data_IF_556606203565
#
_entry.id   IF_556606203565
#
_cell.length_a   1.000
_cell.length_b   1.000
_cell.length_c   1.000
_cell.angle_alpha   90.00
_cell.angle_beta   90.00
_cell.angle_gamma   90.00
#
_symmetry.space_group_name_H-M   'P 1'
#
loop_
_entity.id
_entity.type
_entity.pdbx_description
1 polymer ?
#
# COMPACT_ATOMS: atom_id res chain seq x y z
N UNK A 1 10.21 30.06 13.70
CA UNK A 1 9.23 29.44 14.32
C UNK A 1 8.34 28.09 13.59
N UNK A 2 8.99 27.09 13.77
CA UNK A 2 8.53 25.74 13.33
C UNK A 2 7.22 25.55 13.33
N UNK A 3 6.21 25.70 12.50
CA UNK A 3 5.24 24.84 12.62
C UNK A 3 5.52 23.54 12.69
N UNK A 4 4.76 22.94 13.22
CA UNK A 4 4.29 21.49 13.65
C UNK A 4 3.79 20.82 12.88
N UNK A 5 4.19 19.55 12.22
CA UNK A 5 3.53 18.79 11.21
C UNK A 5 2.37 18.41 11.91
N UNK A 6 1.02 18.52 10.90
CA UNK A 6 -0.10 17.60 11.16
C UNK A 6 0.19 16.41 11.66
N UNK A 7 -0.32 16.00 12.56
CA UNK A 7 -0.38 14.11 12.55
C UNK A 7 -0.99 13.79 11.43
N UNK A 8 -0.74 12.56 11.17
CA UNK A 8 -0.95 11.77 10.02
C UNK A 8 -1.90 11.07 10.75
N UNK A 9 -3.46 10.93 10.06
CA UNK A 9 -4.46 9.88 10.65
C UNK A 9 -4.61 8.95 9.44
N UNK A 10 -4.37 7.75 9.47
CA UNK A 10 -4.74 6.68 8.56
C UNK A 10 -6.51 6.48 8.94
N UNK A 11 -6.88 6.18 8.07
CA UNK A 11 -8.39 5.50 7.89
C UNK A 11 -8.54 4.39 7.27
N UNK A 12 -9.38 3.12 8.02
CA UNK A 12 -9.89 2.33 6.87
C UNK A 12 -11.00 2.72 6.57
N UNK A 13 -11.15 2.57 5.30
CA UNK A 13 -12.72 2.47 4.45
C UNK A 13 -13.92 1.92 5.36
N UNK A 14 -15.10 2.58 5.87
CA UNK A 14 -15.67 2.10 6.41
C UNK A 14 -17.18 2.21 5.81
N UNK A 15 -17.37 2.64 4.39
CA UNK A 15 -18.60 2.75 3.26
C UNK A 15 -18.29 2.32 2.09
N UNK A 16 -19.41 2.35 1.06
CA UNK A 16 -18.59 1.63 -0.32
C UNK A 16 -18.43 3.48 -0.82
N UNK A 17 -18.96 4.79 -0.38
CA UNK A 17 -18.12 6.06 -0.65
C UNK A 17 -17.07 5.85 -0.72
N UNK A 18 -16.35 5.60 0.54
CA UNK A 18 -14.92 5.90 1.11
C UNK A 18 -14.31 4.56 -0.01
N UNK A 19 -14.91 3.48 -0.52
CA UNK A 19 -13.93 2.53 -1.64
C UNK A 19 -14.37 3.72 -2.59
N UNK A 20 -15.05 4.07 -3.02
CA UNK A 20 -15.36 5.05 -4.50
C UNK A 20 -14.27 5.56 -4.64
N UNK A 21 -14.43 6.48 -3.07
CA UNK A 21 -13.09 7.87 -3.17
C UNK A 21 -11.87 7.48 -3.26
N UNK A 22 -11.28 6.24 -2.76
CA UNK A 22 -10.04 5.60 -2.91
C UNK A 22 -9.95 5.13 -4.66
N UNK A 23 -10.83 4.32 -4.93
CA UNK A 23 -10.65 4.13 -6.12
C UNK A 23 -10.11 5.06 -7.16
N UNK A 24 -11.15 6.52 -6.91
CA UNK A 24 -10.92 7.35 -8.00
C UNK A 24 -9.05 7.94 -7.86
N UNK A 25 -8.83 7.93 -6.81
CA UNK A 25 -7.46 8.43 -6.33
C UNK A 25 -6.60 7.45 -6.51
N UNK A 26 -6.97 6.18 -7.10
CA UNK A 26 -5.75 5.09 -7.69
C UNK A 26 -5.33 5.42 -8.71
N UNK A 27 -6.52 5.66 -9.70
CA UNK A 27 -7.06 5.74 -10.94
C UNK A 27 -6.85 7.50 -11.36
N UNK A 28 -6.40 8.50 -10.17
CA UNK A 28 -5.84 9.60 -10.99
C UNK A 28 -4.60 9.15 -11.67
N UNK A 29 -4.29 10.10 -12.43
CA UNK A 29 -3.36 9.87 -13.77
C UNK A 29 -1.61 9.74 -13.28
N UNK A 30 -1.36 11.05 -12.51
CA UNK A 30 -0.29 10.83 -11.64
C UNK A 30 0.01 9.48 -10.81
N UNK A 31 -1.21 8.78 -9.99
CA UNK A 31 -1.05 7.23 -9.72
C UNK A 31 -1.07 6.32 -10.26
N UNK A 32 -1.98 6.20 -11.07
CA UNK A 32 -1.60 5.65 -12.64
C UNK A 32 -0.44 4.85 -12.92
N UNK A 33 0.10 6.39 -12.78
CA UNK A 33 1.56 5.94 -13.38
C UNK A 33 3.00 6.49 -12.86
N UNK A 34 2.38 6.09 -11.47
CA UNK A 34 3.37 5.76 -10.69
C UNK A 34 3.23 4.24 -10.24
N UNK A 35 2.04 3.21 -10.24
CA UNK A 35 1.84 2.08 -10.08
C UNK A 35 1.87 1.23 -11.24
N UNK A 36 1.69 1.66 -12.14
CA UNK A 36 2.08 1.46 -13.79
C UNK A 36 0.62 0.26 -14.02
N UNK A 37 -0.37 0.60 -13.30
CA UNK A 37 -1.43 -0.16 -13.60
C UNK A 37 -2.74 0.54 -13.20
N UNK A 38 -3.98 0.38 -13.82
CA UNK A 38 -5.22 0.56 -13.51
C UNK A 38 -5.41 -0.18 -12.47
N UNK A 39 -6.42 0.66 -11.58
CA UNK A 39 -7.18 0.06 -10.46
C UNK A 39 -8.46 -0.24 -10.72
N UNK A 40 -9.08 -1.52 -10.60
CA UNK A 40 -10.13 -1.69 -10.78
C UNK A 40 -10.92 -1.97 -9.76
N UNK A 41 -11.82 -1.04 -9.87
CA UNK A 41 -13.36 -1.17 -8.72
C UNK A 41 -13.24 -2.38 -7.87
N UNK A 42 -14.22 -3.36 -8.55
CA UNK A 42 -13.95 -4.56 -7.84
C UNK A 42 -12.94 -5.42 -7.13
N UNK A 43 -11.76 -4.82 -7.29
CA UNK A 43 -10.85 -5.73 -6.82
C UNK A 43 -10.94 -4.54 -5.28
N UNK A 44 -11.22 -3.10 -5.42
CA UNK A 44 -11.38 -2.40 -4.02
C UNK A 44 -12.54 -3.36 -3.30
N UNK A 45 -13.73 -3.47 -3.82
CA UNK A 45 -14.46 -3.81 -3.13
C UNK A 45 -14.60 -5.24 -2.37
N UNK A 46 -13.70 -5.99 -2.66
CA UNK A 46 -12.89 -7.26 -2.50
C UNK A 46 -12.55 -7.04 -1.50
N UNK A 47 -11.28 -5.99 -1.40
CA UNK A 47 -10.51 -5.99 0.16
C UNK A 47 -11.68 -4.94 0.63
N UNK A 48 -12.74 -4.51 0.81
CA UNK A 48 -13.55 -4.08 1.48
C UNK A 48 -14.39 -4.46 2.03
N UNK A 49 -15.02 -6.07 1.15
CA UNK A 49 -16.02 -6.78 1.81
C UNK A 49 -15.48 -7.89 2.79
N UNK A 50 -14.48 -8.17 2.23
CA UNK A 50 -13.65 -10.12 2.57
C UNK A 50 -12.64 -9.52 3.90
N UNK A 51 -12.67 -10.14 4.87
CA UNK A 51 -11.93 -10.14 6.45
C UNK A 51 -10.51 -10.30 6.24
N UNK A 52 -9.84 -10.77 5.16
CA UNK A 52 -8.26 -10.47 4.68
C UNK A 52 -7.95 -9.94 4.24
N UNK A 53 -8.52 -8.61 4.09
CA UNK A 53 -8.13 -7.77 3.38
C UNK A 53 -8.58 -6.47 3.86
N UNK A 54 -7.73 -5.29 3.72
CA UNK A 54 -8.51 -3.88 4.10
C UNK A 54 -7.35 -2.78 3.10
N UNK A 55 -8.13 -1.88 2.88
CA UNK A 55 -8.17 -0.74 2.66
C UNK A 55 -7.81 0.52 3.31
N UNK A 56 -6.78 1.29 3.50
CA UNK A 56 -6.34 2.20 4.50
C UNK A 56 -6.67 3.65 3.82
N UNK A 57 -6.56 4.54 3.99
CA UNK A 57 -6.19 5.65 3.53
C UNK A 57 -5.92 7.09 4.00
N UNK A 58 -5.53 7.86 3.53
CA UNK A 58 -5.30 9.72 4.31
C UNK A 58 -5.73 10.36 3.73
N UNK A 59 -6.85 11.81 4.11
CA UNK A 59 -7.19 12.27 3.22
C UNK A 59 -7.23 14.06 4.09
N UNK A 60 -6.83 14.92 3.16
CA UNK A 60 -6.47 16.37 3.65
C UNK A 60 -7.46 17.15 3.13
N UNK A 61 -8.22 17.89 3.55
CA UNK A 61 -9.66 18.91 3.41
C UNK A 61 -10.46 17.70 2.56
N UNK A 62 -11.12 16.90 2.64
CA UNK A 62 -11.95 16.32 1.76
C UNK A 62 -11.02 15.65 0.72
N UNK A 63 -9.77 15.73 0.56
CA UNK A 63 -9.70 14.72 -0.48
C UNK A 63 -8.52 13.49 -0.43
N UNK A 64 -8.67 12.76 -0.90
CA UNK A 64 -7.71 11.20 -0.22
C UNK A 64 -6.85 11.80 -1.09
N UNK A 65 -5.61 11.53 -0.04
CA UNK A 65 -4.09 12.12 -0.85
C UNK A 65 -3.39 11.03 -1.14
N UNK A 66 -4.12 9.58 -0.07
CA UNK A 66 -2.75 8.85 -0.10
C UNK A 66 -3.60 7.39 0.44
N UNK A 67 -3.28 6.27 0.16
CA UNK A 67 -4.12 4.79 0.07
C UNK A 67 -3.10 3.90 0.15
N UNK A 68 -3.67 2.52 0.87
CA UNK A 68 -3.13 1.56 0.77
C UNK A 68 -3.90 0.13 0.63
N UNK A 69 -3.86 -0.56 -0.21
CA UNK A 69 -4.55 -2.19 -0.19
C UNK A 69 -3.71 -3.03 0.23
N UNK A 70 -3.90 -4.14 1.54
CA UNK A 70 -3.29 -5.06 1.33
C UNK A 70 -3.75 -6.79 1.95
N UNK A 71 -3.41 -7.57 1.19
CA UNK A 71 -4.09 -8.79 1.88
C UNK A 71 -3.32 -9.69 2.75
N UNK A 72 -4.13 -10.35 3.83
CA UNK A 72 -3.39 -11.45 4.37
C UNK A 72 -3.47 -12.71 4.43
N UNK A 73 -4.50 -13.16 3.37
CA UNK A 73 -4.05 -14.32 2.93
C UNK A 73 -4.94 -14.23 1.52
N UNK A 74 -3.59 -15.64 1.11
CA UNK A 74 -3.68 -15.43 -0.47
C UNK A 74 -3.35 -16.78 -1.34
N UNK A 75 -3.78 -17.59 -2.29
CA UNK A 75 -3.26 -18.57 -2.58
C UNK A 75 -1.17 -18.34 -3.61
N UNK A 76 -1.06 -16.98 -3.77
CA UNK A 76 0.47 -16.16 -3.65
C UNK A 76 1.07 -16.23 -2.75
N UNK A 77 0.29 -16.16 -1.68
CA UNK A 77 1.33 -16.06 -0.25
C UNK A 77 1.61 -17.23 0.88
N UNK A 78 2.62 -16.67 1.42
CA UNK A 78 2.83 -18.17 2.20
C UNK A 78 2.05 -18.08 3.57
N UNK A 79 1.84 -19.28 4.48
CA UNK A 79 0.88 -19.51 5.15
C UNK A 79 1.00 -17.81 6.10
N UNK A 80 2.06 -17.20 6.73
CA UNK A 80 2.46 -16.49 7.59
C UNK A 80 2.48 -14.87 7.11
N UNK A 81 2.19 -14.92 5.68
CA UNK A 81 2.45 -13.96 5.49
C UNK A 81 1.47 -12.55 4.80
N UNK A 82 1.84 -11.70 5.04
CA UNK A 82 1.16 -10.57 4.12
C UNK A 82 1.48 -9.96 3.23
N UNK A 83 0.61 -9.41 2.53
CA UNK A 83 1.27 -8.28 1.50
C UNK A 83 0.46 -6.77 1.06
N UNK A 84 1.44 -6.09 0.92
CA UNK A 84 0.94 -4.63 1.03
C UNK A 84 0.66 -4.52 -0.95
N UNK A 85 -0.17 -4.38 -1.55
CA UNK A 85 -0.70 -4.98 -3.03
C UNK A 85 -0.77 -3.60 -3.44
N UNK A 86 -0.82 -2.21 -2.77
CA UNK A 86 -0.95 -1.26 -3.68
C UNK A 86 -0.39 0.51 -2.65
N UNK A 87 0.20 0.54 -2.82
CA UNK A 87 0.29 1.76 -1.96
C UNK A 87 0.62 3.50 -2.59
N UNK A 88 0.43 4.08 -2.42
CA UNK A 88 0.40 5.53 -3.32
C UNK A 88 0.05 6.73 -2.63
N UNK A 89 1.08 7.81 -2.52
CA UNK A 89 0.62 9.13 -2.08
C UNK A 89 1.01 10.15 -3.67
N UNK A 90 0.16 11.20 -3.35
CA UNK A 90 -0.39 12.19 -4.19
C UNK A 90 1.29 12.70 -4.00
N UNK A 91 1.97 13.06 -5.42
CA UNK A 91 3.36 13.77 -5.11
C UNK A 91 3.89 14.98 -4.14
N UNK A 92 2.87 16.03 -4.16
CA UNK A 92 2.83 17.05 -3.29
C UNK A 92 2.66 16.63 -1.83
N UNK A 93 2.04 15.35 -1.45
CA UNK A 93 2.53 15.22 -0.16
C UNK A 93 3.57 14.04 -0.07
N UNK A 94 4.47 14.14 -0.65
CA UNK A 94 5.51 13.04 -0.39
C UNK A 94 6.73 13.52 0.87
N UNK A 95 7.22 13.00 1.25
CA UNK A 95 8.18 13.43 2.43
C UNK A 95 7.45 13.88 3.59
N UNK A 96 6.19 13.58 3.64
CA UNK A 96 5.74 14.04 4.88
C UNK A 96 5.42 12.75 5.94
N UNK A 97 6.02 11.73 5.92
CA UNK A 97 5.92 10.56 6.50
C UNK A 97 4.17 9.86 6.21
N UNK A 98 3.49 10.10 5.45
CA UNK A 98 2.06 9.21 5.21
C UNK A 98 2.34 7.75 4.48
N UNK A 99 3.12 7.62 3.52
CA UNK A 99 3.37 6.66 3.03
C UNK A 99 3.51 5.49 4.19
N UNK A 100 4.57 6.33 5.19
CA UNK A 100 5.48 4.98 6.66
C UNK A 100 4.30 4.70 7.65
N UNK A 101 3.37 5.57 7.96
CA UNK A 101 1.95 5.77 8.36
C UNK A 101 1.67 4.62 7.47
N UNK A 102 0.75 5.01 6.74
CA UNK A 102 -0.11 4.22 6.07
C UNK A 102 1.16 1.96 6.15
N UNK A 103 1.83 2.11 5.60
CA UNK A 103 2.12 0.61 6.10
C UNK A 103 2.35 0.63 7.46
N UNK A 104 2.58 1.36 8.23
CA UNK A 104 2.79 0.75 9.74
C UNK A 104 1.39 0.38 10.24
N UNK A 105 0.04 1.05 9.55
CA UNK A 105 -1.12 0.66 9.84
C UNK A 105 -1.30 -0.76 9.39
N UNK A 106 -1.05 -1.11 8.31
CA UNK A 106 -1.00 -2.41 7.69
C UNK A 106 -0.18 -3.18 8.05
N UNK A 107 0.67 -2.91 8.71
CA UNK A 107 1.60 -4.16 9.37
C UNK A 107 0.91 -4.26 10.74
N UNK A 108 0.14 -3.31 11.68
CA UNK A 108 -0.51 -3.78 12.48
C UNK A 108 -1.67 -4.18 12.62
N UNK A 109 -2.24 -4.13 11.34
CA UNK A 109 -3.76 -5.06 11.28
C UNK A 109 -3.15 -6.71 10.63
N UNK A 110 -1.80 -7.03 9.93
CA UNK A 110 -1.18 -7.78 9.84
C UNK A 110 -1.04 -8.70 11.18
N UNK A 111 -0.31 -8.27 11.66
CA UNK A 111 0.17 -8.84 13.75
C UNK A 111 -1.21 -9.13 13.94
N UNK A 112 -2.46 -8.28 14.27
CA UNK A 112 -3.23 -8.93 14.82
C UNK A 112 -4.68 -9.76 13.86
N UNK A 113 -3.99 -9.92 12.66
CA UNK A 113 -4.20 -11.12 11.96
C UNK A 113 -4.19 -12.49 12.22
N UNK A 114 -2.84 -12.59 12.44
CA UNK A 114 -1.71 -13.52 13.21
C UNK A 114 -1.00 -13.79 11.83
N UNK A 115 -0.40 -12.60 11.20
CA UNK A 115 0.69 -13.12 10.35
C UNK A 115 2.02 -12.38 10.76
N UNK A 116 3.39 -13.14 10.61
CA UNK A 116 4.19 -12.84 11.01
C UNK A 116 5.61 -12.13 9.99
N UNK A 117 4.88 -11.74 8.98
CA UNK A 117 5.58 -11.45 7.37
C UNK A 117 5.02 -10.68 6.56
N UNK A 118 5.47 -9.17 5.96
CA UNK A 118 4.99 -7.88 5.44
C UNK A 118 5.69 -8.36 4.74
N UNK A 119 5.46 -8.67 2.78
CA UNK A 119 5.71 -8.39 1.64
C UNK A 119 5.28 -7.31 0.70
N UNK A 120 6.26 -7.21 -0.70
CA UNK A 120 5.52 -6.03 -1.55
C UNK A 120 6.22 -6.71 -2.48
N UNK A 121 5.34 -6.34 -3.91
CA UNK A 121 6.00 -7.02 -5.04
C UNK A 121 6.51 -5.09 -5.46
N UNK A 122 7.89 -4.84 -5.70
CA UNK A 122 8.47 -3.53 -6.36
C UNK A 122 9.02 -4.01 -7.50
N UNK A 123 8.98 -3.03 -8.35
CA UNK A 123 9.72 -3.20 -9.59
C UNK A 123 11.50 -2.72 -9.07
N UNK A 124 11.71 -3.52 -9.65
CA UNK A 124 13.38 -3.43 -9.83
C UNK A 124 14.23 -2.07 -9.53
N UNK A 125 13.92 -1.10 -10.76
CA UNK A 125 14.29 0.23 -11.37
C UNK A 125 12.85 0.67 -11.03
N UNK A 126 12.78 0.81 -9.54
CA UNK A 126 11.21 2.04 -9.15
C UNK A 126 12.20 2.70 -8.17
N UNK A 127 11.71 3.91 -7.75
CA UNK A 127 12.47 5.04 -6.96
C UNK A 127 11.90 4.11 -5.66
N UNK A 128 11.30 3.35 -5.86
CA UNK A 128 10.02 2.77 -4.63
C UNK A 128 11.10 1.98 -3.80
N UNK A 129 12.33 1.69 -4.30
CA UNK A 129 12.97 0.93 -3.42
C UNK A 129 13.95 1.69 -2.22
N UNK A 130 14.14 2.42 -2.24
CA UNK A 130 14.76 3.67 -0.97
C UNK A 130 13.37 3.40 -0.25
N UNK A 131 12.13 3.90 -0.48
CA UNK A 131 11.18 3.64 0.63
C UNK A 131 11.08 2.65 1.14
N UNK A 132 10.87 1.28 0.65
CA UNK A 132 11.03 -0.02 1.24
C UNK A 132 11.70 -0.07 2.15
N UNK A 133 13.27 -0.23 1.81
CA UNK A 133 14.48 0.25 2.32
C UNK A 133 14.37 0.55 3.63
N UNK A 134 14.07 2.13 3.86
CA UNK A 134 14.33 3.21 4.92
C UNK A 134 12.60 2.78 6.02
N UNK A 135 11.69 1.93 5.38
CA UNK A 135 10.93 0.97 6.43
C UNK A 135 11.64 0.04 6.79
N UNK A 136 12.32 -0.55 6.56
CA UNK A 136 13.57 -1.86 6.92
C UNK A 136 12.95 -3.07 6.25
N UNK A 137 12.57 -3.21 5.41
CA UNK A 137 12.35 -4.27 4.52
C UNK A 137 13.31 -4.65 3.15
N UNK A 138 13.84 -5.74 3.45
CA UNK A 138 14.98 -6.11 2.72
C UNK A 138 14.63 -7.19 1.43
N UNK A 139 14.95 -7.38 0.30
CA UNK A 139 14.87 -8.13 -1.12
C UNK A 139 15.10 -9.53 -0.52
N UNK A 140 14.15 -10.59 -0.55
CA UNK A 140 13.95 -11.36 -0.37
C UNK A 140 13.85 -12.83 -1.40
N UNK A 141 13.34 -12.05 -2.95
CA UNK A 141 13.76 -12.53 -3.77
C UNK A 141 13.84 -12.33 -4.88
N UNK A 142 13.86 -12.13 -6.16
CA UNK A 142 13.90 -11.60 -7.55
C UNK A 142 13.14 -12.17 -8.72
N UNK A 143 13.06 -12.07 -9.59
CA UNK A 143 12.41 -12.41 -10.88
C UNK A 143 12.22 -11.55 -12.16
N UNK A 144 12.05 -12.30 -13.09
CA UNK A 144 11.71 -11.15 -14.71
C UNK A 144 10.47 -11.74 -15.02
N UNK A 145 9.33 -11.07 -14.83
CA UNK A 145 8.47 -11.38 -15.78
C UNK A 145 8.27 -11.74 -17.32
N UNK A 146 7.11 -12.03 -17.56
CA UNK A 146 6.88 -12.76 -19.44
C UNK A 146 7.14 -11.65 -20.12
N UNK A 147 7.07 -10.34 -19.77
CA UNK A 147 7.26 -9.29 -20.37
C UNK A 147 8.32 -8.17 -20.51
N UNK A 148 9.52 -9.21 -19.50
CA UNK A 148 10.26 -8.93 -19.41
C UNK A 148 11.19 -7.94 -17.90
N UNK A 149 10.44 -7.45 -17.44
CA UNK A 149 10.38 -6.77 -16.64
C UNK A 149 10.84 -7.13 -15.42
N UNK A 150 12.12 -6.80 -14.64
CA UNK A 150 12.21 -6.99 -13.30
C UNK A 150 11.56 -6.79 -12.20
N UNK A 151 11.18 -7.47 -10.97
CA UNK A 151 10.57 -7.88 -10.03
C UNK A 151 11.48 -7.95 -9.01
N UNK A 152 11.37 -7.11 -7.60
CA UNK A 152 11.94 -7.48 -6.56
C UNK A 152 10.72 -7.83 -5.70
N UNK A 153 11.03 -9.23 -4.53
CA UNK A 153 9.93 -9.07 -3.29
C UNK A 153 10.84 -9.05 -1.85
N UNK A 154 9.98 -7.66 -2.03
CA UNK A 154 10.76 -6.78 -0.05
C UNK A 154 10.00 -7.69 0.80
N UNK A 155 10.48 -8.20 1.85
CA UNK A 155 9.70 -8.55 3.29
C UNK A 155 10.46 -7.84 4.05
N UNK A 156 9.59 -8.23 4.95
CA UNK A 156 10.06 -7.58 6.87
C UNK A 156 9.12 -8.49 7.84
N UNK A 157 10.13 -8.96 8.45
CA UNK A 157 9.32 -9.42 9.68
C UNK A 157 8.45 -8.40 10.51
N UNK A 158 7.24 -8.94 11.33
CA UNK A 158 6.55 -8.04 11.61
C UNK A 158 5.72 -8.45 13.28
#
# INVERSE_FOLDING_TARGET
MTQSAKPVVVEQTGSEEDVERVNEFFNLRAIKRDLHQFTYRTTLDRAFTRGDRRLFYVEDDGDVVAALMMWCESRVLDADEAQIRLVAVKPEYRGRGIGQALCEAAEEFAVEYGESKMSADVMAESQAIEFWESLGYTVEKEWTTNNGRSMCLFSKAI
#
